data_IF_317583383999
#
_entry.id   IF_317583383999
#
_cell.length_a   1.000
_cell.length_b   1.000
_cell.length_c   1.000
_cell.angle_alpha   90.00
_cell.angle_beta   90.00
_cell.angle_gamma   90.00
#
_symmetry.space_group_name_H-M   'P 1'
#
loop_
_entity.id
_entity.type
_entity.pdbx_description
1 polymer ?
#
# COMPACT_ATOMS: atom_id res chain seq x y z
N UNK A 1 19.67 6.08 -9.92
CA UNK A 1 18.01 6.11 -9.47
C UNK A 1 17.81 5.42 -10.16
N UNK A 2 16.86 3.71 -9.89
CA UNK A 2 15.72 3.28 -10.29
C UNK A 2 15.07 4.13 -11.65
N UNK A 3 14.76 3.33 -12.36
CA UNK A 3 13.62 3.76 -13.58
C UNK A 3 12.49 3.88 -13.20
N UNK A 4 11.81 4.98 -13.45
CA UNK A 4 10.23 5.15 -12.95
C UNK A 4 9.79 4.15 -13.42
N UNK A 5 9.77 3.01 -14.61
CA UNK A 5 9.34 1.52 -15.04
C UNK A 5 9.66 0.54 -13.92
N UNK A 6 11.19 0.53 -13.50
CA UNK A 6 11.76 -0.38 -12.82
C UNK A 6 10.32 -0.13 -11.24
N UNK A 7 10.38 0.87 -10.66
CA UNK A 7 9.42 1.40 -9.56
C UNK A 7 8.28 1.21 -9.78
N UNK A 8 7.66 0.91 -10.55
CA UNK A 8 6.02 1.00 -10.85
C UNK A 8 5.94 -0.77 -10.73
N UNK A 9 6.48 -1.47 -11.74
CA UNK A 9 6.81 -2.84 -11.37
C UNK A 9 7.11 -3.35 -10.19
N UNK A 10 7.83 -3.07 -9.17
CA UNK A 10 7.96 -3.42 -8.18
C UNK A 10 6.82 -3.18 -6.87
N UNK A 11 5.56 -2.35 -7.48
CA UNK A 11 4.19 -2.26 -6.62
C UNK A 11 3.58 -3.44 -7.02
N UNK A 12 4.16 -4.16 -7.65
CA UNK A 12 3.19 -5.53 -7.79
C UNK A 12 3.97 -6.89 -8.15
N UNK A 13 3.05 -8.00 -7.39
CA UNK A 13 3.86 -9.35 -7.08
C UNK A 13 3.08 -10.08 -8.54
N UNK A 14 2.49 -9.76 -9.28
CA UNK A 14 2.40 -10.01 -10.90
C UNK A 14 2.38 -9.49 -11.83
N UNK A 15 3.19 -9.97 -12.31
CA UNK A 15 3.67 -9.17 -13.39
C UNK A 15 2.32 -8.30 -14.65
N UNK A 16 2.66 -6.82 -14.12
CA UNK A 16 1.60 -6.50 -15.43
C UNK A 16 1.34 -6.53 -16.77
N UNK A 17 0.43 -6.67 -17.29
CA UNK A 17 0.49 -6.53 -18.88
C UNK A 17 0.73 -5.43 -19.40
N UNK A 18 1.32 -4.95 -20.55
CA UNK A 18 1.72 -4.00 -21.10
C UNK A 18 0.68 -2.49 -21.56
N UNK A 19 -0.62 -2.84 -21.46
CA UNK A 19 -1.25 -1.66 -21.26
C UNK A 19 -1.50 -1.62 -20.09
N UNK A 20 -1.75 -2.25 -18.92
CA UNK A 20 -1.96 -1.94 -17.94
C UNK A 20 -0.48 -1.58 -17.12
N UNK A 21 0.83 -1.86 -17.81
CA UNK A 21 1.73 -1.05 -17.64
C UNK A 21 1.75 0.43 -17.72
N UNK A 22 1.58 0.67 -18.99
CA UNK A 22 1.38 1.77 -19.59
C UNK A 22 0.56 2.62 -19.39
N UNK A 23 -0.83 2.85 -18.83
CA UNK A 23 -1.51 2.86 -18.20
C UNK A 23 -1.35 3.83 -17.03
N UNK A 24 -0.07 2.68 -15.92
CA UNK A 24 0.26 3.18 -14.79
C UNK A 24 1.43 4.10 -14.67
N UNK A 25 2.42 4.22 -15.98
CA UNK A 25 2.90 4.73 -16.10
C UNK A 25 2.54 6.17 -16.15
N UNK A 26 1.61 6.35 -17.63
CA UNK A 26 0.64 7.68 -17.89
C UNK A 26 0.77 8.51 -16.07
N UNK A 27 -0.05 7.84 -15.78
CA UNK A 27 -0.02 8.74 -14.50
C UNK A 27 0.65 9.01 -13.56
N UNK A 28 2.05 8.29 -13.50
CA UNK A 28 3.35 8.62 -12.49
C UNK A 28 3.94 9.67 -13.31
N UNK A 29 4.04 9.72 -14.78
CA UNK A 29 4.65 10.66 -15.51
C UNK A 29 3.88 12.08 -15.76
N UNK A 30 2.75 11.68 -15.65
CA UNK A 30 2.00 13.31 -14.86
C UNK A 30 2.01 13.85 -14.19
N UNK A 31 2.69 13.45 -12.73
CA UNK A 31 3.15 14.31 -12.21
C UNK A 31 4.55 14.54 -12.21
N UNK A 32 4.57 16.12 -12.17
CA UNK A 32 6.23 16.77 -12.29
C UNK A 32 7.57 16.29 -11.59
N UNK A 33 8.18 15.91 -12.05
CA UNK A 33 9.35 15.85 -11.59
C UNK A 33 9.87 16.49 -10.31
N UNK A 34 9.44 17.48 -9.88
CA UNK A 34 9.65 18.18 -8.62
C UNK A 34 8.93 17.94 -7.37
N UNK A 35 7.69 17.88 -8.25
CA UNK A 35 6.87 17.15 -6.55
C UNK A 35 6.92 15.91 -6.64
N UNK A 36 7.66 14.93 -7.26
CA UNK A 36 7.83 13.57 -6.82
C UNK A 36 8.87 13.91 -5.94
N UNK A 37 10.21 14.47 -6.15
CA UNK A 37 11.33 15.05 -5.62
C UNK A 37 11.03 15.84 -3.98
N UNK A 38 9.95 16.49 -4.09
CA UNK A 38 9.51 17.33 -2.52
C UNK A 38 8.95 16.51 -1.81
N UNK A 39 8.01 15.00 -2.38
CA UNK A 39 7.23 14.02 -2.10
C UNK A 39 8.64 13.18 -1.07
N UNK A 40 9.49 12.93 -1.49
CA UNK A 40 10.30 11.70 -1.42
C UNK A 40 11.30 12.65 -0.19
N UNK A 41 11.48 13.69 -0.31
CA UNK A 41 12.39 13.91 0.64
C UNK A 41 11.59 14.68 1.81
N UNK A 42 10.39 14.50 1.90
CA UNK A 42 9.66 14.86 3.42
C UNK A 42 10.00 13.61 4.37
N UNK A 43 10.46 14.12 5.73
CA UNK A 43 10.35 13.19 6.93
C UNK A 43 8.98 13.16 7.82
N UNK A 44 8.46 12.31 8.19
CA UNK A 44 7.48 12.64 8.81
C UNK A 44 7.56 11.63 10.30
N UNK A 45 7.59 12.44 11.49
CA UNK A 45 7.73 11.12 12.74
C UNK A 45 6.02 11.21 13.33
N UNK A 46 5.23 10.18 12.91
CA UNK A 46 3.51 9.82 13.59
C UNK A 46 3.95 9.20 14.39
N UNK A 47 4.83 8.74 14.64
CA UNK A 47 4.94 7.52 15.98
C UNK A 47 4.33 7.80 17.08
N UNK A 48 3.66 8.86 17.49
CA UNK A 48 3.02 9.13 18.45
C UNK A 48 1.44 9.56 18.19
N UNK A 49 1.11 9.80 17.38
CA UNK A 49 -0.57 9.50 16.71
C UNK A 49 -0.92 7.83 16.68
N UNK A 50 -0.39 7.16 16.38
CA UNK A 50 -0.81 5.89 16.40
C UNK A 50 -1.58 5.22 17.89
N UNK A 51 -1.00 5.22 18.12
CA UNK A 51 -1.74 4.98 20.11
C UNK A 51 -3.06 6.04 20.67
N UNK A 52 -3.14 6.94 19.68
CA UNK A 52 -4.25 7.94 20.08
C UNK A 52 -5.11 7.67 18.86
N UNK A 53 -5.27 6.85 17.84
CA UNK A 53 -6.28 6.27 16.99
C UNK A 53 -7.11 6.18 17.63
N UNK A 54 -8.68 6.40 17.66
CA UNK A 54 -9.62 5.86 18.15
C UNK A 54 -10.63 5.02 17.60
N UNK A 55 -10.68 5.70 16.13
CA UNK A 55 -11.70 5.25 15.45
C UNK A 55 -11.30 3.65 14.92
N UNK A 56 -12.22 3.18 14.18
CA UNK A 56 -11.82 1.56 13.73
C UNK A 56 -10.89 1.84 12.53
N UNK A 57 -9.82 0.84 12.58
CA UNK A 57 -8.94 0.62 11.56
C UNK A 57 -8.61 -1.02 11.01
N UNK A 58 -8.80 -0.71 9.43
CA UNK A 58 -8.18 -1.71 8.86
C UNK A 58 -6.70 -1.19 8.40
N UNK A 59 -5.86 -2.37 8.08
CA UNK A 59 -4.84 -2.27 8.11
C UNK A 59 -4.88 -3.73 6.69
N UNK A 60 -5.06 -3.44 5.16
CA UNK A 60 -4.77 -4.41 3.96
C UNK A 60 -3.47 -4.15 3.33
N UNK A 61 -2.40 -5.27 3.68
CA UNK A 61 -1.07 -5.39 3.29
C UNK A 61 -0.69 -6.39 2.14
N UNK A 62 0.24 -5.91 1.51
CA UNK A 62 0.61 -7.59 0.65
C UNK A 62 1.47 -8.38 1.26
N UNK A 63 1.66 -9.39 1.13
CA UNK A 63 2.33 -10.67 1.86
C UNK A 63 4.22 -10.53 1.07
N UNK A 64 3.84 -10.10 -0.52
CA UNK A 64 4.97 -10.10 -1.21
C UNK A 64 5.41 -8.25 -1.52
N UNK A 65 5.15 -7.63 -0.61
CA UNK A 65 5.28 -6.42 -0.62
C UNK A 65 7.19 -5.81 -0.93
N UNK A 66 7.78 -5.68 -1.79
CA UNK A 66 8.36 -5.45 -1.88
C UNK A 66 9.57 -3.48 -1.90
N UNK A 67 8.35 -3.11 -1.68
CA UNK A 67 8.31 -1.84 -1.18
C UNK A 67 8.35 -1.54 0.41
N UNK A 68 7.14 -1.73 1.06
CA UNK A 68 7.35 -1.35 2.37
C UNK A 68 6.77 -2.91 3.13
N UNK A 69 7.56 -3.02 3.92
CA UNK A 69 7.80 -4.51 4.39
C UNK A 69 6.57 -4.97 4.72
N UNK A 70 6.17 -6.21 4.95
CA UNK A 70 5.22 -6.64 5.70
C UNK A 70 4.97 -6.68 7.06
N UNK A 71 6.15 -6.77 7.83
CA UNK A 71 6.33 -5.89 9.17
C UNK A 71 6.32 -4.85 10.00
N UNK A 72 5.92 -3.73 8.90
CA UNK A 72 4.75 -2.90 8.82
C UNK A 72 3.10 -2.83 9.47
N UNK A 73 3.23 -4.01 8.93
CA UNK A 73 1.00 -4.20 8.95
C UNK A 73 1.29 -4.99 10.70
N UNK A 74 2.16 -5.52 11.19
CA UNK A 74 2.47 -5.58 12.63
C UNK A 74 2.95 -4.89 13.76
N UNK A 75 3.23 -4.07 12.93
CA UNK A 75 4.06 -2.97 13.78
C UNK A 75 2.88 -1.75 14.09
N UNK A 76 1.70 -1.33 12.98
CA UNK A 76 0.53 -0.86 13.01
C UNK A 76 -0.88 -1.56 14.22
N UNK A 77 -0.74 -3.03 14.16
CA UNK A 77 -1.54 -3.62 15.37
C UNK A 77 -0.96 -3.77 16.59
N UNK A 78 0.67 -3.66 16.54
CA UNK A 78 0.89 -3.65 18.10
C UNK A 78 0.98 -2.38 18.47
N UNK A 79 0.99 -1.45 17.44
CA UNK A 79 0.46 0.07 18.22
C UNK A 79 -0.98 0.58 18.25
N UNK A 80 -1.71 -0.19 17.87
CA UNK A 80 -3.08 0.22 18.00
C UNK A 80 -3.60 -1.47 17.88
N UNK A 81 -4.36 -1.10 19.24
CA UNK A 81 -4.90 -2.29 19.61
C UNK A 81 -6.39 -3.22 19.52
N UNK A 82 -7.05 -2.27 18.53
CA UNK A 82 -8.63 -2.41 18.11
C UNK A 82 -7.91 -2.01 16.41
N UNK A 83 -7.08 -2.14 15.92
CA UNK A 83 -6.77 -2.28 14.00
C UNK A 83 -6.68 -3.88 13.59
N UNK A 84 -7.45 -3.68 13.04
CA UNK A 84 -7.59 -5.21 12.43
C UNK A 84 -6.73 -5.34 11.13
N UNK A 85 -5.86 -5.98 10.72
CA UNK A 85 -5.06 -6.15 10.33
C UNK A 85 -5.52 -7.64 9.26
N UNK A 86 -4.66 -7.12 8.34
CA UNK A 86 -5.03 -8.83 7.02
C UNK A 86 -3.86 -8.48 6.13
N UNK A 87 -3.13 -9.64 5.91
CA UNK A 87 -2.07 -10.07 5.02
C UNK A 87 -2.41 -10.74 3.63
N UNK A 88 -2.24 -10.09 2.46
CA UNK A 88 -2.62 -10.82 1.52
C UNK A 88 -1.92 -11.55 1.08
N UNK A 89 -1.62 -13.02 1.19
CA UNK A 89 -0.74 -13.77 0.36
C UNK A 89 -0.94 -13.59 -1.36
N UNK A 90 0.56 -14.08 -1.61
CA UNK A 90 0.61 -13.69 -3.49
C UNK A 90 0.70 -11.97 -4.05
N UNK A 91 -0.13 -11.04 -3.08
CA UNK A 91 -0.01 -9.77 -3.24
C UNK A 91 1.10 -8.71 -2.65
N UNK A 92 1.34 -7.49 -3.68
CA UNK A 92 2.32 -6.72 -3.21
C UNK A 92 2.46 -5.85 -2.78
N UNK A 93 2.73 -4.76 -3.18
CA UNK A 93 2.49 -3.28 -2.69
C UNK A 93 1.39 -2.60 -2.88
N UNK A 94 0.21 -3.16 -4.35
CA UNK A 94 -0.88 -2.59 -4.69
C UNK A 94 -1.90 -3.89 -4.58
N UNK A 95 -2.10 -4.33 -3.23
CA UNK A 95 -2.61 -5.55 -3.08
C UNK A 95 -4.14 -5.43 -3.40
N UNK A 96 -4.85 -4.20 -3.93
CA UNK A 96 -6.24 -3.71 -4.34
C UNK A 96 -5.93 -3.96 -6.16
N UNK A 97 -4.69 -3.97 -6.39
CA UNK A 97 -4.86 -4.58 -8.12
C UNK A 97 -4.50 -5.69 -8.06
N UNK A 98 -3.38 -6.50 -7.45
CA UNK A 98 -3.22 -8.07 -7.26
C UNK A 98 -3.83 -9.00 -6.79
N UNK A 99 -4.89 -8.40 -6.16
CA UNK A 99 -6.21 -9.44 -5.72
C UNK A 99 -7.27 -8.34 -5.21
N UNK A 100 -7.71 -7.53 -6.25
CA UNK A 100 -8.89 -6.94 -5.74
C UNK A 100 -9.94 -7.97 -5.23
N UNK A 101 -10.53 -9.29 -5.69
CA UNK A 101 -11.22 -9.89 -4.99
C UNK A 101 -11.53 -10.26 -3.43
N UNK A 102 -10.04 -10.37 -2.76
CA UNK A 102 -9.93 -10.48 -1.81
C UNK A 102 -9.79 -9.04 -0.91
N UNK A 103 -8.99 -8.37 -1.45
CA UNK A 103 -9.40 -6.84 -0.73
C UNK A 103 -10.23 -6.41 -0.73
N UNK A 104 -11.26 -6.46 -1.85
CA UNK A 104 -12.65 -5.82 -1.72
C UNK A 104 -13.90 -6.31 -1.00
N UNK A 105 -13.65 -8.00 -0.49
CA UNK A 105 -13.99 -8.57 0.28
C UNK A 105 -13.89 -8.22 1.93
N UNK A 106 -12.46 -7.90 2.23
CA UNK A 106 -12.21 -7.81 3.38
C UNK A 106 -12.36 -6.37 3.59
N UNK A 107 -12.38 -5.55 2.96
CA UNK A 107 -13.00 -3.63 2.83
C UNK A 107 -14.24 -4.00 3.32
N UNK A 108 -15.00 -4.83 2.09
CA UNK A 108 -16.43 -4.72 2.32
C UNK A 108 -16.86 -5.09 3.83
N UNK A 109 -16.32 -6.37 4.49
CA UNK A 109 -16.53 -6.78 5.55
C UNK A 109 -16.50 -6.02 6.83
N UNK A 110 -15.25 -5.26 6.81
CA UNK A 110 -14.76 -4.05 7.46
C UNK A 110 -16.02 -3.16 7.76
N UNK A 111 -16.38 -2.83 6.66
CA UNK A 111 -17.44 -1.41 6.51
C UNK A 111 -19.15 -2.30 7.18
N UNK A 112 -19.32 -3.24 6.86
CA UNK A 112 -20.39 -3.68 6.96
C UNK A 112 -20.45 -4.42 8.53
N UNK A 113 -19.43 -3.80 9.41
CA UNK A 113 -19.15 -4.42 10.92
C UNK A 113 -19.42 -2.80 11.52
N UNK A 114 -19.54 -2.23 11.01
CA UNK A 114 -19.32 -0.30 11.44
C UNK A 114 -20.55 0.09 12.18
#
# INVERSE_FOLDING_TARGET
MRSLTALVRLCFSQTPSAEELYLMLDYNVAVPAYVREALFSRSFDNGDLLPRLRKPLLVLHGAEDAIVKPSTAEQHQAAIAHAQVRVLAGAGHAPFWDDAATFNQHLRSFCEGL
#
